data_IF_926786483413
#
_entry.id   IF_926786483413
#
_cell.length_a   1.000
_cell.length_b   1.000
_cell.length_c   1.000
_cell.angle_alpha   90.00
_cell.angle_beta   90.00
_cell.angle_gamma   90.00
#
_symmetry.space_group_name_H-M   'P 1'
#
loop_
_entity.id
_entity.type
_entity.pdbx_description
1 polymer ?
#
# COMPACT_ATOMS: atom_id res chain seq x y z
N UNK A 1 26.86 -51.71 62.69
CA UNK A 1 28.76 -51.36 63.17
C UNK A 1 28.64 -52.56 62.29
N UNK A 2 29.80 -51.83 61.10
CA UNK A 2 30.41 -50.90 60.54
C UNK A 2 31.26 -50.36 59.56
N UNK A 3 31.05 -49.55 58.89
CA UNK A 3 32.30 -48.83 57.87
C UNK A 3 33.91 -49.57 57.98
N UNK A 4 34.12 -49.34 56.39
CA UNK A 4 34.30 -48.31 55.90
C UNK A 4 35.13 -48.84 54.60
N UNK A 5 35.83 -47.97 52.98
CA UNK A 5 35.52 -46.89 52.92
C UNK A 5 35.58 -46.96 50.97
N UNK A 6 35.61 -45.89 50.20
CA UNK A 6 35.93 -45.31 49.16
C UNK A 6 36.74 -46.10 48.50
N UNK A 7 36.53 -45.88 46.96
CA UNK A 7 37.37 -44.97 45.62
C UNK A 7 36.48 -44.92 44.52
N UNK A 8 36.98 -44.17 43.34
CA UNK A 8 36.36 -43.94 42.59
C UNK A 8 37.23 -44.16 41.59
N UNK A 9 36.87 -44.57 40.20
CA UNK A 9 37.80 -44.35 38.89
C UNK A 9 36.47 -44.22 37.78
N UNK A 10 36.95 -43.06 36.98
CA UNK A 10 36.19 -42.92 35.44
C UNK A 10 37.31 -43.66 34.79
N UNK A 11 36.13 -44.20 33.60
CA UNK A 11 36.91 -44.23 32.19
C UNK A 11 35.84 -44.38 31.26
N UNK A 12 36.38 -43.52 30.57
CA UNK A 12 35.61 -42.86 29.43
C UNK A 12 35.50 -44.10 28.11
N UNK A 13 34.66 -44.42 27.43
CA UNK A 13 34.98 -45.02 26.38
C UNK A 13 34.63 -44.54 24.90
N UNK A 14 35.92 -44.10 24.26
CA UNK A 14 35.87 -43.69 23.22
C UNK A 14 34.79 -44.39 22.21
N UNK A 15 33.68 -43.68 21.77
CA UNK A 15 32.92 -44.49 20.89
C UNK A 15 33.16 -44.20 19.49
N UNK A 16 33.90 -44.73 18.87
CA UNK A 16 34.58 -44.21 17.63
C UNK A 16 33.62 -43.11 16.45
N UNK A 17 34.29 -42.27 16.08
CA UNK A 17 33.98 -41.54 14.68
C UNK A 17 33.44 -42.50 13.46
N UNK A 18 32.82 -42.14 12.49
CA UNK A 18 32.68 -42.20 11.22
C UNK A 18 32.24 -43.38 10.12
N UNK A 19 30.46 -43.36 10.02
CA UNK A 19 30.13 -44.01 8.70
C UNK A 19 29.39 -42.81 8.22
N UNK A 20 29.95 -42.35 7.49
CA UNK A 20 29.57 -41.07 6.81
C UNK A 20 28.92 -41.89 5.50
N UNK A 21 27.65 -42.24 5.45
CA UNK A 21 26.92 -41.88 4.47
C UNK A 21 26.40 -40.82 4.50
N UNK A 22 26.85 -39.93 3.62
CA UNK A 22 26.78 -38.79 2.96
C UNK A 22 25.17 -39.47 1.70
N UNK A 23 24.53 -39.27 1.58
CA UNK A 23 23.55 -39.84 0.48
C UNK A 23 23.97 -37.82 -0.47
N UNK A 24 24.81 -38.02 -1.08
CA UNK A 24 24.61 -36.66 -1.90
C UNK A 24 23.57 -36.42 -2.70
N UNK A 25 22.24 -35.74 -1.60
CA UNK A 25 21.43 -35.16 -2.20
C UNK A 25 21.58 -34.51 -3.46
N UNK A 26 20.89 -34.54 -4.57
CA UNK A 26 21.37 -33.76 -5.64
C UNK A 26 20.94 -32.76 -6.13
N UNK A 27 21.70 -31.62 -6.52
CA UNK A 27 21.84 -30.19 -6.46
C UNK A 27 20.42 -30.06 -6.72
N UNK A 28 19.87 -30.45 -7.34
CA UNK A 28 18.39 -29.83 -8.02
C UNK A 28 17.13 -30.54 -6.45
N UNK A 29 17.44 -31.35 -5.86
CA UNK A 29 16.83 -31.23 -4.62
C UNK A 29 17.24 -30.52 -3.11
N UNK A 30 18.84 -30.29 -3.37
CA UNK A 30 18.99 -29.05 -2.66
C UNK A 30 18.27 -27.56 -3.46
N UNK A 31 18.35 -27.25 -4.75
CA UNK A 31 17.49 -26.24 -4.93
C UNK A 31 15.98 -26.73 -4.79
N UNK A 32 15.38 -27.12 -4.89
CA UNK A 32 13.91 -27.76 -4.59
C UNK A 32 13.48 -27.52 -3.32
N UNK A 33 14.34 -27.62 -2.42
CA UNK A 33 14.13 -27.33 -0.62
C UNK A 33 14.69 -26.27 -0.34
N UNK A 34 15.92 -25.56 -0.70
CA UNK A 34 15.96 -23.97 -0.78
C UNK A 34 15.03 -22.98 -1.19
N UNK A 35 14.41 -23.31 -2.32
CA UNK A 35 12.95 -22.59 -3.12
C UNK A 35 11.66 -22.83 -2.22
N UNK A 36 11.83 -24.14 -1.69
CA UNK A 36 10.79 -24.61 -0.50
C UNK A 36 10.41 -23.52 0.39
N UNK A 37 11.58 -23.86 1.14
CA UNK A 37 11.97 -23.18 2.23
C UNK A 37 12.27 -21.71 2.02
N UNK A 38 12.64 -20.86 0.88
CA UNK A 38 12.66 -19.56 0.39
C UNK A 38 11.06 -19.22 0.53
N UNK A 39 9.57 -20.44 -0.94
CA UNK A 39 8.84 -19.82 -0.19
C UNK A 39 7.80 -19.85 0.68
N UNK A 40 8.44 -20.94 1.45
CA UNK A 40 7.65 -20.73 2.55
C UNK A 40 8.04 -19.47 3.61
N UNK A 41 9.17 -19.28 3.57
CA UNK A 41 9.71 -17.75 4.17
C UNK A 41 8.87 -16.59 3.29
N UNK A 42 8.70 -16.47 2.35
CA UNK A 42 8.35 -15.34 1.63
C UNK A 42 6.50 -15.48 1.91
N UNK A 43 6.19 -16.52 2.10
CA UNK A 43 4.27 -16.16 2.71
C UNK A 43 4.63 -15.93 4.18
N UNK A 44 5.41 -15.98 5.08
CA UNK A 44 5.57 -15.09 6.96
C UNK A 44 5.21 -13.72 6.18
N UNK A 45 4.80 -13.20 7.34
CA UNK A 45 4.23 -11.79 7.65
C UNK A 45 4.99 -10.85 7.37
N UNK A 46 6.84 -10.78 7.24
CA UNK A 46 8.05 -10.19 7.06
C UNK A 46 8.31 -10.27 5.67
N UNK A 47 8.04 -11.95 5.26
CA UNK A 47 8.77 -12.12 3.70
C UNK A 47 7.82 -11.53 2.51
N UNK A 48 6.34 -11.15 2.82
CA UNK A 48 5.83 -10.71 1.93
C UNK A 48 5.92 -9.27 1.54
N UNK A 49 5.97 -8.67 2.52
CA UNK A 49 6.79 -7.28 2.58
C UNK A 49 8.15 -7.04 1.96
N UNK A 50 9.03 -7.86 2.27
CA UNK A 50 10.26 -7.70 1.05
C UNK A 50 10.27 -8.42 0.04
N UNK A 51 9.26 -9.35 -0.23
CA UNK A 51 8.50 -9.43 -1.71
C UNK A 51 8.40 -8.33 -2.53
N UNK A 52 7.44 -7.41 -1.74
CA UNK A 52 6.67 -6.30 -2.35
C UNK A 52 8.07 -4.99 -2.82
N UNK A 53 8.59 -5.39 -2.11
CA UNK A 53 10.00 -4.23 -2.38
C UNK A 53 11.09 -4.49 -3.27
N UNK A 54 11.32 -5.99 -3.46
CA UNK A 54 11.98 -6.76 -4.57
C UNK A 54 11.27 -6.42 -5.76
N UNK A 55 9.81 -6.36 -6.08
CA UNK A 55 9.17 -7.00 -6.89
C UNK A 55 9.04 -5.19 -7.24
N UNK A 56 8.99 -4.29 -6.60
CA UNK A 56 9.06 -2.40 -7.23
C UNK A 56 10.32 -2.16 -7.49
N UNK A 57 11.53 -2.48 -7.26
CA UNK A 57 12.68 -2.75 -7.59
C UNK A 57 13.33 -3.28 -8.74
N UNK A 58 12.62 -4.33 -9.08
CA UNK A 58 12.91 -5.06 -10.28
C UNK A 58 11.59 -4.46 -11.42
N UNK A 59 10.45 -3.72 -11.27
CA UNK A 59 9.71 -3.19 -12.22
C UNK A 59 9.75 -1.80 -12.33
N UNK A 60 11.32 -1.12 -11.45
CA UNK A 60 11.38 0.06 -11.85
C UNK A 60 12.84 -0.04 -12.52
N UNK A 61 13.74 -1.50 -12.23
CA UNK A 61 14.44 -1.32 -13.38
C UNK A 61 14.51 -1.65 -15.10
N UNK A 62 13.47 -2.15 -14.80
CA UNK A 62 12.39 -3.19 -16.07
C UNK A 62 11.64 -1.84 -16.83
N UNK A 63 10.94 -1.12 -16.61
CA UNK A 63 10.55 0.21 -17.10
C UNK A 63 11.15 1.08 -17.56
N UNK A 64 12.40 1.73 -16.87
CA UNK A 64 13.82 2.39 -16.89
C UNK A 64 14.21 1.86 -18.14
N UNK A 65 14.42 0.83 -18.03
CA UNK A 65 15.31 0.42 -19.57
C UNK A 65 14.56 0.36 -20.58
N UNK A 66 13.20 -0.02 -20.42
CA UNK A 66 11.97 -0.13 -21.79
C UNK A 66 11.95 1.56 -22.56
N UNK A 67 12.02 2.08 -21.75
CA UNK A 67 11.22 3.69 -21.58
C UNK A 67 12.54 4.91 -21.79
N UNK A 68 13.63 4.58 -21.23
CA UNK A 68 14.85 5.67 -21.44
C UNK A 68 15.25 5.39 -22.79
N UNK A 69 15.06 4.24 -23.37
CA UNK A 69 16.09 3.75 -24.73
C UNK A 69 15.24 4.80 -26.05
N UNK A 70 13.67 4.51 -25.83
CA UNK A 70 13.26 5.35 -26.84
C UNK A 70 12.91 6.72 -27.02
N UNK A 71 13.67 7.33 -28.09
CA UNK A 71 13.86 8.56 -28.61
C UNK A 71 12.63 9.47 -28.50
N UNK A 72 11.74 10.14 -27.59
CA UNK A 72 10.66 11.25 -27.99
C UNK A 72 11.00 11.99 -28.90
N UNK A 73 10.22 11.24 -29.91
CA UNK A 73 10.02 11.95 -31.49
C UNK A 73 9.17 13.06 -31.35
N UNK A 74 8.56 13.52 -30.18
CA UNK A 74 8.08 14.85 -30.33
C UNK A 74 8.73 15.73 -29.19
N UNK A 75 10.00 15.17 -28.81
CA UNK A 75 10.89 16.74 -27.77
C UNK A 75 11.68 17.12 -29.28
N UNK A 76 12.20 16.32 -30.18
CA UNK A 76 12.75 16.94 -31.67
C UNK A 76 12.03 17.28 -32.48
N UNK A 77 10.78 17.36 -32.60
CA UNK A 77 10.02 17.94 -33.43
C UNK A 77 9.00 19.05 -33.22
N UNK A 78 8.90 19.36 -31.54
CA UNK A 78 8.92 20.88 -30.91
C UNK A 78 10.02 21.49 -30.77
N UNK A 79 11.18 21.09 -30.55
CA UNK A 79 12.05 21.89 -30.76
C UNK A 79 12.50 22.47 -32.02
N UNK A 80 12.44 21.88 -33.25
CA UNK A 80 12.49 22.11 -34.71
C UNK A 80 11.05 23.07 -34.80
N UNK A 81 9.81 23.02 -34.44
CA UNK A 81 8.97 23.88 -34.56
C UNK A 81 9.06 25.37 -34.01
N UNK A 82 9.90 25.00 -32.85
CA UNK A 82 10.06 26.38 -32.21
C UNK A 82 10.91 27.25 -33.29
N UNK A 83 12.25 26.54 -33.26
CA UNK A 83 13.36 27.05 -34.11
C UNK A 83 12.52 27.43 -35.62
N UNK A 84 11.82 26.84 -36.17
CA UNK A 84 10.96 27.84 -37.68
C UNK A 84 10.31 28.66 -37.25
N UNK A 85 9.68 28.46 -36.09
CA UNK A 85 8.66 29.84 -35.79
C UNK A 85 9.27 31.12 -35.29
N UNK A 86 10.42 30.80 -34.80
CA UNK A 86 11.17 32.32 -34.49
C UNK A 86 12.51 32.77 -35.55
N UNK A 87 12.50 31.97 -36.66
CA UNK A 87 12.74 32.39 -37.75
C UNK A 87 11.83 33.02 -39.06
N UNK A 88 10.46 32.23 -38.61
CA UNK A 88 9.82 32.81 -39.58
C UNK A 88 8.94 34.18 -38.98
N UNK A 89 9.35 34.71 -37.62
CA UNK A 89 8.99 35.50 -37.54
C UNK A 89 10.00 36.90 -37.58
N UNK A 90 11.10 36.21 -37.50
CA UNK A 90 12.19 37.20 -37.60
C UNK A 90 12.51 37.77 -39.05
N UNK A 91 11.79 36.94 -40.25
CA UNK A 91 12.40 37.16 -41.43
C UNK A 91 10.88 38.02 -42.03
N UNK A 92 9.64 38.00 -41.48
CA UNK A 92 8.40 38.62 -41.15
C UNK A 92 8.37 39.93 -40.68
N UNK A 93 9.55 40.33 -39.57
CA UNK A 93 9.72 41.43 -39.15
C UNK A 93 10.75 42.06 -39.79
N UNK A 94 11.92 41.57 -40.58
CA UNK A 94 12.59 42.30 -41.28
C UNK A 94 11.91 42.41 -42.85
N UNK A 95 11.15 42.28 -43.45
CA UNK A 95 10.34 42.59 -44.31
C UNK A 95 9.61 43.50 -44.33
N UNK A 96 8.56 43.71 -42.93
CA UNK A 96 7.24 43.95 -42.89
C UNK A 96 7.97 45.55 -42.11
N UNK A 97 9.08 45.59 -41.75
CA UNK A 97 9.68 46.65 -40.91
C UNK A 97 8.52 47.68 -40.18
N UNK A 98 8.43 47.66 -38.91
CA UNK A 98 7.34 48.68 -38.24
C UNK A 98 6.61 49.53 -38.53
N UNK A 99 6.58 49.84 -39.80
CA UNK A 99 5.85 50.80 -40.53
C UNK A 99 4.57 50.53 -41.19
N UNK A 100 4.46 48.91 -41.64
CA UNK A 100 3.50 48.54 -41.91
C UNK A 100 2.69 47.25 -40.47
N UNK A 101 2.19 48.01 -39.64
CA UNK A 101 1.69 47.06 -38.54
C UNK A 101 0.40 45.94 -38.50
N UNK A 102 -0.08 46.49 -39.54
CA UNK A 102 -1.28 45.30 -39.87
C UNK A 102 -1.24 44.48 -40.22
N UNK A 103 -0.36 44.50 -41.90
CA UNK A 103 0.17 43.39 -42.33
C UNK A 103 1.53 42.16 -41.56
N UNK A 104 2.24 43.07 -40.86
CA UNK A 104 3.02 42.35 -39.77
C UNK A 104 1.71 41.40 -38.99
N UNK A 105 1.17 41.80 -38.30
CA UNK A 105 0.16 41.34 -37.37
C UNK A 105 -0.31 40.45 -38.07
N UNK A 106 -1.14 40.62 -39.20
CA UNK A 106 -1.62 39.41 -40.38
C UNK A 106 -0.71 38.18 -40.16
N UNK A 107 0.69 38.09 -40.45
CA UNK A 107 1.68 37.40 -40.80
C UNK A 107 1.93 36.16 -39.76
N UNK A 108 2.03 37.30 -38.69
CA UNK A 108 2.38 36.88 -37.74
C UNK A 108 1.91 36.08 -36.88
N UNK A 109 0.25 36.47 -36.92
CA UNK A 109 -0.27 35.68 -36.23
C UNK A 109 -0.87 34.05 -36.94
N UNK A 110 -0.44 34.35 -38.41
CA UNK A 110 -0.62 33.56 -39.05
C UNK A 110 0.30 31.63 -38.25
N UNK A 111 1.42 32.44 -38.28
CA UNK A 111 2.55 31.32 -37.96
C UNK A 111 2.37 31.29 -36.44
N UNK A 112 2.24 32.04 -35.61
CA UNK A 112 1.88 32.08 -34.10
C UNK A 112 0.30 30.60 -34.34
N UNK A 113 -0.27 30.77 -35.02
CA UNK A 113 -1.56 30.00 -35.18
C UNK A 113 -1.12 28.36 -34.98
N UNK A 114 -0.39 28.33 -36.62
CA UNK A 114 0.29 27.11 -36.87
C UNK A 114 0.95 26.68 -35.54
N UNK A 115 1.87 27.10 -35.25
CA UNK A 115 2.89 26.92 -33.94
C UNK A 115 2.26 26.44 -32.64
N UNK A 116 1.35 27.24 -32.44
CA UNK A 116 0.04 27.09 -31.52
C UNK A 116 -0.36 25.44 -31.59
N UNK A 117 -1.43 24.93 -32.59
CA UNK A 117 -2.04 24.17 -33.21
C UNK A 117 -1.14 22.68 -32.97
N UNK A 118 0.15 22.66 -33.75
CA UNK A 118 1.02 21.77 -33.46
C UNK A 118 1.43 21.78 -31.97
N UNK A 119 2.09 22.29 -30.99
CA UNK A 119 1.93 22.22 -29.87
C UNK A 119 0.66 21.77 -28.94
N UNK A 120 -0.08 22.27 -29.39
CA UNK A 120 -1.53 21.83 -28.49
C UNK A 120 -1.91 20.37 -28.77
N UNK A 121 -1.45 19.87 -30.49
CA UNK A 121 -1.34 18.41 -30.98
C UNK A 121 -0.32 17.63 -29.92
N UNK A 122 0.90 18.64 -29.88
CA UNK A 122 1.74 17.32 -29.44
C UNK A 122 1.31 16.96 -27.92
N UNK A 123 0.91 18.38 -27.44
CA UNK A 123 0.42 18.21 -25.56
C UNK A 123 -0.67 17.14 -25.58
N UNK A 124 -1.60 17.20 -26.53
CA UNK A 124 -2.62 16.07 -26.36
C UNK A 124 -2.21 14.82 -26.14
N UNK A 125 -0.89 14.09 -27.25
CA UNK A 125 -0.10 13.22 -27.29
C UNK A 125 0.65 12.88 -26.58
N UNK A 126 0.83 13.80 -25.07
CA UNK A 126 1.30 13.20 -23.84
C UNK A 126 3.05 14.11 -24.12
N UNK A 127 3.14 14.93 -24.85
CA UNK A 127 4.49 16.29 -24.84
C UNK A 127 4.25 17.03 -23.84
N UNK A 128 5.42 17.13 -22.32
CA UNK A 128 5.53 17.66 -21.52
C UNK A 128 6.86 18.18 -20.87
N UNK A 129 7.07 18.41 -22.21
CA UNK A 129 8.73 19.42 -22.39
C UNK A 129 9.84 18.96 -21.66
N UNK A 130 10.16 17.30 -21.36
CA UNK A 130 11.21 16.87 -20.44
C UNK A 130 11.96 15.77 -21.32
N UNK A 131 12.88 15.35 -20.93
CA UNK A 131 13.68 14.50 -22.21
C UNK A 131 12.72 13.12 -21.37
N UNK A 132 13.23 12.20 -21.73
CA UNK A 132 12.98 10.65 -21.77
C UNK A 132 13.45 10.18 -20.29
N UNK A 133 14.55 10.74 -20.26
CA UNK A 133 16.20 10.20 -19.18
C UNK A 133 15.70 11.11 -18.03
N UNK A 134 14.82 12.29 -18.22
CA UNK A 134 14.63 12.60 -16.76
C UNK A 134 13.45 12.22 -16.48
N UNK A 135 12.36 12.14 -17.28
CA UNK A 135 10.81 11.15 -16.94
C UNK A 135 11.36 9.82 -16.34
N UNK A 136 12.03 9.11 -16.75
CA UNK A 136 12.41 8.07 -16.24
C UNK A 136 13.41 7.62 -15.66
N UNK A 137 13.92 8.36 -14.70
CA UNK A 137 14.87 8.24 -13.78
C UNK A 137 14.07 6.62 -12.90
N UNK A 138 15.22 6.35 -11.89
CA UNK A 138 15.14 5.35 -11.17
C UNK A 138 14.44 5.46 -10.26
N UNK A 139 14.01 6.79 -9.41
CA UNK A 139 13.23 6.83 -8.46
C UNK A 139 12.04 7.21 -8.82
N UNK A 140 11.77 7.90 -10.36
CA UNK A 140 10.10 8.09 -11.08
C UNK A 140 9.68 6.55 -11.25
N UNK A 141 10.54 5.68 -11.71
CA UNK A 141 10.41 4.31 -12.34
C UNK A 141 9.99 3.30 -11.01
N UNK A 142 10.59 3.65 -9.87
CA UNK A 142 9.91 2.68 -8.49
C UNK A 142 8.30 3.27 -7.97
N UNK A 143 8.79 4.60 -7.91
CA UNK A 143 7.03 5.40 -7.58
C UNK A 143 5.95 4.88 -8.78
N UNK A 144 6.00 4.71 -10.36
CA UNK A 144 5.71 4.48 -11.22
C UNK A 144 5.19 2.64 -10.69
N UNK A 145 6.13 2.38 -10.36
CA UNK A 145 5.98 0.72 -10.19
C UNK A 145 4.75 0.48 -8.72
N UNK A 146 5.59 1.32 -8.16
CA UNK A 146 4.88 1.31 -7.22
C UNK A 146 2.95 1.98 -6.91
N UNK A 147 3.13 2.25 -7.79
CA UNK A 147 1.65 2.67 -8.18
C UNK A 147 0.86 2.51 -8.77
N UNK A 148 1.22 1.46 -9.74
CA UNK A 148 0.64 0.10 -10.24
C UNK A 148 0.27 -1.10 -9.67
N UNK A 149 1.16 -1.62 -8.81
CA UNK A 149 0.63 -2.80 -7.72
C UNK A 149 -0.18 -2.53 -7.10
N UNK A 150 0.02 -0.94 -6.22
CA UNK A 150 -0.80 -0.76 -5.55
C UNK A 150 -2.32 -0.27 -5.77
N UNK A 151 -2.36 0.17 -6.82
CA UNK A 151 -3.72 0.71 -7.32
C UNK A 151 -3.91 2.27 -6.82
N UNK A 152 -2.48 2.80 -6.93
CA UNK A 152 -2.82 4.55 -7.09
C UNK A 152 -2.90 5.33 -8.28
N UNK A 153 -2.02 4.35 -8.96
CA UNK A 153 -2.26 4.87 -10.47
C UNK A 153 -1.94 6.22 -10.82
N UNK A 154 -0.67 7.14 -10.10
CA UNK A 154 -0.79 8.78 -10.28
C UNK A 154 -0.74 9.21 -11.41
N UNK A 155 -0.81 8.32 -12.48
CA UNK A 155 -0.73 9.15 -13.96
C UNK A 155 0.64 10.01 -14.46
N UNK A 156 1.10 10.64 -13.75
CA UNK A 156 1.90 11.55 -13.80
C UNK A 156 3.55 11.26 -14.79
N UNK A 157 3.22 9.67 -14.76
CA UNK A 157 4.53 9.21 -15.62
C UNK A 157 4.11 7.89 -16.36
N UNK A 158 3.98 7.42 -17.37
CA UNK A 158 2.80 6.97 -18.22
C UNK A 158 3.92 6.24 -19.58
N UNK A 159 4.31 4.68 -19.57
CA UNK A 159 4.58 3.97 -20.68
C UNK A 159 3.91 4.32 -22.27
N UNK A 160 5.21 5.12 -22.86
CA UNK A 160 4.81 5.94 -24.31
C UNK A 160 5.03 4.53 -25.35
N UNK A 161 6.12 3.71 -25.49
CA UNK A 161 6.23 2.69 -25.92
C UNK A 161 4.79 1.14 -25.85
N UNK A 162 4.99 0.21 -26.93
CA UNK A 162 3.81 -0.82 -26.98
C UNK A 162 4.70 -2.04 -25.62
N UNK A 163 5.81 -1.74 -26.03
CA UNK A 163 6.51 -2.86 -24.94
C UNK A 163 6.57 -2.56 -23.72
N UNK A 164 6.57 -1.10 -23.42
CA UNK A 164 6.00 -0.70 -21.92
C UNK A 164 5.15 -0.87 -21.62
N UNK A 165 3.99 -0.73 -22.63
CA UNK A 165 2.21 -0.59 -21.84
C UNK A 165 2.01 -2.34 -22.22
N UNK A 166 2.83 -3.30 -23.10
CA UNK A 166 2.33 -4.86 -22.78
C UNK A 166 3.09 -5.31 -20.98
N UNK A 167 4.38 -4.29 -21.02
CA UNK A 167 5.07 -4.66 -19.46
C UNK A 167 4.15 -4.67 -18.38
N UNK A 168 3.29 -3.13 -18.82
CA UNK A 168 2.20 -2.79 -17.48
C UNK A 168 1.63 -3.53 -17.10
N UNK A 169 0.64 -4.08 -18.29
CA UNK A 169 -0.16 -4.97 -17.92
C UNK A 169 0.00 -6.64 -17.37
N UNK A 170 1.07 -7.19 -17.77
CA UNK A 170 1.89 -8.20 -17.31
C UNK A 170 1.75 -7.65 -16.09
N UNK A 171 2.68 -6.80 -15.56
CA UNK A 171 2.99 -6.20 -14.10
C UNK A 171 1.79 -5.85 -13.46
N UNK A 172 0.95 -5.55 -13.85
CA UNK A 172 -0.75 -5.33 -13.10
C UNK A 172 -0.99 -6.62 -12.62
N UNK A 173 -0.93 -7.78 -13.24
CA UNK A 173 -1.89 -9.25 -13.27
C UNK A 173 -0.67 -9.97 -11.97
N UNK A 174 0.45 -9.84 -11.95
CA UNK A 174 1.02 -10.57 -10.71
C UNK A 174 1.46 -9.74 -9.87
N UNK A 175 1.31 -8.19 -9.70
CA UNK A 175 1.82 -7.12 -8.84
C UNK A 175 0.36 -7.16 -8.39
N UNK A 176 -1.27 -7.09 -8.41
CA UNK A 176 -2.02 -6.31 -7.73
C UNK A 176 -2.32 -7.67 -6.47
N UNK A 177 -2.17 -9.16 -7.34
CA UNK A 177 -2.43 -10.23 -6.19
C UNK A 177 -1.76 -10.29 -5.27
N UNK A 178 -0.12 -10.24 -5.15
CA UNK A 178 1.11 -9.97 -4.37
C UNK A 178 0.43 -9.05 -3.76
N UNK A 179 0.25 -7.65 -3.93
CA UNK A 179 0.03 -6.48 -3.00
C UNK A 179 -1.50 -6.48 -2.24
N UNK A 180 -1.98 -7.16 -2.69
CA UNK A 180 -3.50 -7.51 -1.98
C UNK A 180 -3.33 -8.86 -0.87
N UNK A 181 -1.83 -9.62 -0.73
CA UNK A 181 -1.70 -10.44 0.12
C UNK A 181 -0.82 -9.62 1.16
N UNK A 182 0.24 -8.76 0.69
CA UNK A 182 0.53 -7.87 1.68
C UNK A 182 -0.47 -6.90 3.02
N UNK A 183 -1.36 -6.14 1.38
CA UNK A 183 -2.55 -5.53 2.04
C UNK A 183 -2.87 -6.26 3.47
N UNK A 184 -3.29 -7.74 3.03
CA UNK A 184 -3.97 -8.30 3.83
C UNK A 184 -3.63 -9.30 5.25
N UNK A 185 -2.41 -9.44 4.81
CA UNK A 185 -1.12 -9.68 5.88
C UNK A 185 -1.23 -8.53 6.79
N UNK A 186 -0.04 -7.31 6.26
CA UNK A 186 0.30 -6.29 6.99
C UNK A 186 -0.72 -5.74 7.91
N UNK A 187 -1.62 -5.77 7.60
CA UNK A 187 -2.66 -5.11 8.14
C UNK A 187 -3.39 -5.72 9.78
N UNK A 188 -3.00 -7.38 9.46
CA UNK A 188 -3.18 -7.98 11.00
C UNK A 188 -1.60 -7.96 11.35
N UNK A 189 -0.39 -7.85 11.04
CA UNK A 189 0.23 -7.75 12.05
C UNK A 189 0.50 -5.96 12.40
N UNK A 190 0.11 -4.94 11.89
CA UNK A 190 0.09 -3.65 12.44
C UNK A 190 -0.74 -3.88 13.60
N UNK A 191 -2.27 -4.65 13.47
CA UNK A 191 -3.21 -4.46 14.14
C UNK A 191 -3.05 -5.13 15.31
N UNK A 192 -1.95 -6.61 15.75
CA UNK A 192 -1.58 -7.30 16.71
C UNK A 192 -0.95 -6.16 17.07
N UNK A 193 0.27 -5.62 16.85
CA UNK A 193 1.23 -4.88 17.33
C UNK A 193 0.54 -3.37 17.82
N UNK A 194 -0.54 -3.04 17.08
CA UNK A 194 -1.23 -1.82 18.16
C UNK A 194 -1.88 -2.14 19.07
N UNK A 195 -2.43 -3.68 18.79
CA UNK A 195 -3.33 -3.82 20.29
C UNK A 195 -2.60 -4.21 21.17
N UNK A 196 -0.97 -4.86 21.24
CA UNK A 196 0.21 -5.20 22.02
C UNK A 196 0.39 -3.39 23.11
N UNK A 197 0.79 -2.76 21.81
CA UNK A 197 1.56 -1.69 22.38
C UNK A 197 0.36 -0.48 23.02
N UNK A 198 -0.69 -0.75 22.74
CA UNK A 198 -2.17 -0.10 23.46
C UNK A 198 -2.32 -0.88 25.24
N UNK A 199 -2.34 -2.83 24.65
CA UNK A 199 -2.56 -2.94 26.46
C UNK A 199 -1.16 -2.61 27.35
N UNK A 200 0.33 -2.83 26.48
CA UNK A 200 0.99 -2.54 27.34
C UNK A 200 1.14 -1.35 28.17
N UNK A 201 1.01 0.04 27.42
CA UNK A 201 0.91 1.26 27.77
C UNK A 201 -0.16 1.60 28.62
N UNK A 202 -1.52 0.96 28.47
CA UNK A 202 -2.29 0.93 29.56
C UNK A 202 -2.17 0.45 31.41
N UNK A 203 -1.20 -1.07 30.58
CA UNK A 203 -1.05 -1.97 31.63
C UNK A 203 0.05 -0.93 32.50
N UNK A 204 1.09 -0.05 32.13
CA UNK A 204 1.95 1.00 32.87
C UNK A 204 0.83 1.74 33.31
N UNK A 205 0.01 1.82 32.89
CA UNK A 205 -1.40 2.77 33.71
C UNK A 205 -2.00 2.60 35.35
N UNK A 206 -2.35 0.99 34.69
CA UNK A 206 -3.59 0.19 35.82
C UNK A 206 -2.19 -0.53 36.70
N UNK A 207 -2.78 0.34 38.14
CA UNK A 207 -2.47 -0.43 39.49
C UNK A 207 -3.22 -1.97 39.05
N UNK A 208 -2.28 -3.13 39.70
CA UNK A 208 -3.27 -3.94 39.48
C UNK A 208 -4.33 -4.43 40.62
N UNK A 209 -5.37 -4.11 40.03
CA UNK A 209 -6.76 -4.49 41.03
C UNK A 209 -7.08 -5.97 40.86
N UNK A 210 -6.16 -6.85 41.67
CA UNK A 210 -6.49 -8.31 41.99
C UNK A 210 -8.08 -8.31 42.79
N UNK A 211 -8.99 -8.56 42.51
CA UNK A 211 -9.90 -9.07 43.08
C UNK A 211 -9.98 -10.71 43.98
N UNK A 212 -10.13 -10.46 44.80
CA UNK A 212 -10.01 -11.98 45.53
C UNK A 212 -11.73 -12.23 46.08
N UNK A 213 -12.19 -13.10 45.16
CA UNK A 213 -13.51 -13.70 45.60
C UNK A 213 -12.97 -15.09 45.83
N UNK A 214 -12.96 -16.06 46.37
CA UNK A 214 -13.18 -17.64 46.76
C UNK A 214 -11.61 -18.21 46.47
N UNK A 215 -10.98 -17.43 47.03
CA UNK A 215 -9.93 -18.45 47.27
C UNK A 215 -8.69 -18.40 45.75
N UNK A 216 -9.01 -18.27 44.59
CA UNK A 216 -8.49 -18.98 43.09
C UNK A 216 -7.96 -17.36 42.73
N UNK A 217 -6.68 -17.38 42.17
CA UNK A 217 -5.99 -16.32 41.43
C UNK A 217 -6.67 -16.33 40.08
N UNK A 218 -8.17 -16.15 39.45
CA UNK A 218 -8.53 -15.73 38.21
C UNK A 218 -7.86 -14.24 37.75
N UNK A 219 -6.97 -14.65 37.03
CA UNK A 219 -6.73 -13.27 36.02
C UNK A 219 -7.76 -13.03 34.93
N UNK A 220 -8.59 -11.87 35.47
CA UNK A 220 -9.61 -11.28 34.40
C UNK A 220 -8.55 -10.92 32.98
N UNK A 221 -8.59 -11.80 32.40
CA UNK A 221 -8.42 -11.25 30.47
C UNK A 221 -9.51 -10.77 30.36
N UNK A 222 -9.86 -9.28 30.39
CA UNK A 222 -10.94 -8.55 30.12
C UNK A 222 -9.91 -8.67 28.07
N UNK A 223 -11.07 -8.68 27.84
CA UNK A 223 -10.84 -8.59 26.29
C UNK A 223 -10.90 -6.99 25.61
N UNK A 224 -9.42 -6.14 26.17
CA UNK A 224 -9.78 -4.85 25.75
C UNK A 224 -9.93 -4.73 23.80
N UNK A 225 -11.26 -4.08 23.40
CA UNK A 225 -11.34 -4.10 22.49
C UNK A 225 -11.22 -2.60 22.03
N UNK A 226 -10.09 -2.51 21.32
CA UNK A 226 -9.42 -1.28 21.19
C UNK A 226 -10.84 -0.09 20.01
N UNK A 227 -10.86 1.10 21.05
CA UNK A 227 -11.41 1.77 20.06
C UNK A 227 -11.45 2.17 18.69
N UNK A 228 -12.03 2.08 18.04
CA UNK A 228 -12.13 2.35 15.95
C UNK A 228 -11.57 3.82 16.26
N UNK A 229 -12.00 4.86 16.89
CA UNK A 229 -11.43 6.32 17.06
C UNK A 229 -9.88 6.22 17.63
N UNK A 230 -8.78 5.58 18.02
CA UNK A 230 -7.99 4.83 18.52
C UNK A 230 -7.30 4.89 17.44
N UNK A 231 -7.75 4.16 15.76
CA UNK A 231 -7.10 4.41 14.78
C UNK A 231 -6.94 5.69 13.66
N UNK A 232 -8.11 6.70 13.83
CA UNK A 232 -8.03 8.17 13.19
C UNK A 232 -7.08 8.69 14.13
N UNK A 233 -6.47 8.08 15.03
CA UNK A 233 -5.67 9.40 16.15
C UNK A 233 -4.12 8.95 15.48
N UNK A 234 -4.07 7.73 15.17
CA UNK A 234 -2.69 7.21 14.04
C UNK A 234 -3.18 7.75 12.46
N UNK A 235 -3.66 7.67 11.88
CA UNK A 235 -3.82 8.01 11.12
C UNK A 235 -3.41 9.52 10.75
N UNK A 236 -4.26 10.31 11.63
CA UNK A 236 -3.72 11.66 11.72
C UNK A 236 -2.32 12.18 12.38
N UNK A 237 -2.05 11.16 13.36
CA UNK A 237 -0.13 11.29 13.71
C UNK A 237 0.53 11.01 12.23
N UNK A 238 0.30 9.92 11.51
CA UNK A 238 1.07 9.54 10.38
C UNK A 238 1.28 10.56 9.18
N UNK A 239 -0.36 11.49 8.95
CA UNK A 239 -0.68 12.17 8.03
C UNK A 239 0.64 13.40 8.75
N UNK A 240 0.23 13.64 9.64
CA UNK A 240 0.71 15.02 10.10
C UNK A 240 2.33 14.87 9.45
N UNK A 241 3.04 13.62 10.20
CA UNK A 241 4.56 13.00 10.05
C UNK A 241 5.02 13.25 9.11
N UNK A 242 4.14 12.80 7.42
CA UNK A 242 4.15 13.40 6.17
C UNK A 242 4.32 14.60 5.80
N UNK A 243 3.40 15.38 6.57
CA UNK A 243 2.83 16.94 5.99
C UNK A 243 4.22 17.35 6.46
N UNK A 244 4.70 17.52 7.57
CA UNK A 244 6.55 18.03 7.92
C UNK A 244 7.60 17.66 6.76
N UNK A 245 7.14 16.31 6.89
CA UNK A 245 8.22 15.73 5.80
C UNK A 245 8.70 16.18 5.01
N UNK A 246 7.45 16.12 3.72
CA UNK A 246 7.48 16.40 2.16
C UNK A 246 7.43 17.82 2.26
N UNK A 247 6.67 18.90 3.24
CA UNK A 247 6.68 20.31 2.86
C UNK A 247 8.17 20.54 3.06
N UNK A 248 9.07 20.23 3.79
CA UNK A 248 10.34 20.54 4.55
C UNK A 248 11.52 19.87 3.12
N UNK A 249 10.61 19.03 2.57
CA UNK A 249 11.71 18.25 1.32
C UNK A 249 11.45 18.52 -0.07
N UNK A 250 10.36 18.72 -0.79
CA UNK A 250 9.70 19.11 -1.68
C UNK A 250 9.66 20.41 -2.11
N UNK A 251 9.65 21.33 -0.58
CA UNK A 251 9.43 22.77 -0.34
C UNK A 251 7.85 23.32 -1.02
N UNK A 252 6.81 22.66 -0.54
CA UNK A 252 5.33 22.58 -1.03
C UNK A 252 4.77 23.19 0.52
N UNK A 253 3.66 23.95 0.04
CA UNK A 253 2.84 23.84 1.49
C UNK A 253 2.52 22.99 2.45
N UNK A 254 2.25 23.17 3.52
CA UNK A 254 1.64 21.93 4.74
C UNK A 254 0.15 21.46 4.16
N UNK A 255 -0.57 22.27 3.35
CA UNK A 255 -1.33 22.34 2.34
C UNK A 255 -1.61 21.12 1.80
N UNK A 256 -0.66 21.35 1.07
CA UNK A 256 -0.23 20.78 -0.71
C UNK A 256 0.53 19.11 -0.02
N UNK A 257 0.99 18.94 1.13
CA UNK A 257 1.95 18.32 1.80
C UNK A 257 0.54 17.11 1.96
N UNK A 258 0.13 17.89 2.66
CA UNK A 258 -1.29 16.78 3.73
C UNK A 258 -2.16 16.52 2.26
N UNK A 259 -2.37 17.15 1.26
CA UNK A 259 -3.41 16.68 0.50
C UNK A 259 -2.50 15.18 -0.54
N UNK A 260 -1.27 15.58 -0.73
CA UNK A 260 -0.61 14.56 -1.11
C UNK A 260 -0.47 13.23 -0.29
N UNK A 261 -0.44 12.79 0.98
CA UNK A 261 -0.51 12.45 1.95
C UNK A 261 -2.05 11.51 2.06
N UNK A 262 -3.05 12.36 1.94
CA UNK A 262 -4.55 11.42 1.87
C UNK A 262 -4.77 11.30 0.63
N UNK A 263 -4.46 11.99 -0.60
CA UNK A 263 -4.74 10.75 -1.81
C UNK A 263 -3.90 10.12 -2.30
N UNK A 264 -3.36 10.11 -1.53
CA UNK A 264 -1.88 8.62 -1.86
C UNK A 264 -3.07 7.78 -1.35
N UNK A 265 -2.80 7.64 0.47
CA UNK A 265 -2.87 6.55 1.38
C UNK A 265 -4.54 6.18 0.58
N UNK A 266 -5.56 6.78 0.65
CA UNK A 266 -6.64 6.65 -0.16
C UNK A 266 -6.97 5.86 -1.44
N UNK A 267 -5.57 5.70 -2.35
CA UNK A 267 -5.52 5.80 -3.88
C UNK A 267 -6.20 6.63 -4.71
N UNK A 268 -6.40 7.65 -4.40
CA UNK A 268 -7.16 8.88 -5.20
C UNK A 268 -6.21 9.13 -6.89
N UNK A 269 -4.90 9.47 -5.88
CA UNK A 269 -4.11 9.34 -6.92
C UNK A 269 -4.05 10.56 -8.02
N UNK A 270 -4.39 11.60 -7.91
CA UNK A 270 -4.64 12.59 -9.06
C UNK A 270 -3.26 12.50 -9.88
N UNK A 271 -1.96 12.67 -9.15
CA UNK A 271 -0.37 12.87 -9.55
C UNK A 271 -0.23 14.24 -10.20
N UNK A 272 -0.83 15.05 -9.85
CA UNK A 272 -0.69 16.43 -9.45
C UNK A 272 0.60 16.27 -8.67
N UNK A 273 0.98 16.10 -7.54
CA UNK A 273 2.12 16.30 -6.51
C UNK A 273 2.72 15.12 -6.70
N UNK A 274 3.54 14.71 -6.86
CA UNK A 274 4.23 13.14 -6.99
C UNK A 274 5.79 13.61 -6.39
N UNK A 275 6.76 13.28 -5.46
CA UNK A 275 7.66 13.83 -4.57
C UNK A 275 8.85 13.44 -5.90
N UNK A 276 10.02 14.19 -6.56
CA UNK A 276 10.89 13.25 -6.80
C UNK A 276 10.66 14.15 -8.21
N UNK A 277 9.95 14.54 -8.64
CA UNK A 277 8.95 15.07 -10.07
C UNK A 277 10.20 16.29 -10.41
N UNK A 278 10.54 17.19 -9.32
CA UNK A 278 11.72 18.40 -9.67
C UNK A 278 12.99 18.00 -9.38
N UNK A 279 13.08 16.69 -10.16
CA UNK A 279 14.65 16.64 -10.71
C UNK A 279 16.02 17.73 -10.48
N UNK A 280 15.75 18.97 -11.19
CA UNK A 280 16.79 19.57 -11.74
C UNK A 280 17.36 20.39 -10.32
N UNK A 281 17.06 19.96 -8.90
CA UNK A 281 17.46 21.26 -7.89
C UNK A 281 18.58 20.15 -6.82
N UNK A 282 19.07 19.21 -6.95
CA UNK A 282 19.16 18.29 -5.94
C UNK A 282 20.46 17.42 -6.41
N UNK A 283 21.47 17.37 -7.02
CA UNK A 283 22.19 16.57 -7.36
C UNK A 283 23.12 15.28 -5.74
N UNK A 284 22.98 15.89 -5.02
CA UNK A 284 23.17 14.99 -3.06
C UNK A 284 21.89 14.74 -2.84
N UNK A 285 21.61 13.32 -2.70
CA UNK A 285 20.58 13.09 -1.43
C UNK A 285 19.22 12.85 -1.92
N UNK A 286 18.67 13.23 -3.04
CA UNK A 286 17.71 12.48 -3.87
C UNK A 286 17.15 11.36 -3.89
N UNK A 287 18.08 10.48 -4.09
CA UNK A 287 17.94 9.00 -4.12
C UNK A 287 17.12 8.59 -2.49
N UNK A 288 17.94 9.25 -1.48
CA UNK A 288 17.26 8.56 -0.40
C UNK A 288 15.87 9.38 0.13
N UNK A 289 15.94 10.57 -0.14
CA UNK A 289 14.36 10.88 -0.06
C UNK A 289 13.19 10.48 -0.50
N UNK A 290 13.62 9.96 -1.66
CA UNK A 290 12.76 9.08 -2.55
C UNK A 290 12.72 7.70 -2.14
N UNK A 291 13.59 7.02 -1.59
CA UNK A 291 13.44 5.59 -1.53
C UNK A 291 12.71 5.80 0.31
N UNK A 292 12.99 6.78 1.01
CA UNK A 292 11.80 7.16 2.30
C UNK A 292 10.64 7.36 2.12
N UNK A 293 10.35 8.22 0.66
CA UNK A 293 9.04 8.26 0.38
C UNK A 293 8.16 6.52 -0.32
N UNK A 294 9.01 6.00 -0.73
CA UNK A 294 8.42 5.15 -1.25
C UNK A 294 8.30 4.08 0.03
N UNK A 295 8.95 4.29 1.16
CA UNK A 295 9.17 3.34 2.30
C UNK A 295 8.06 4.03 2.96
N UNK A 296 7.76 5.78 2.73
CA UNK A 296 6.55 6.09 4.03
C UNK A 296 5.01 5.54 3.01
N UNK A 297 4.64 5.53 1.70
CA UNK A 297 3.48 5.57 0.78
C UNK A 297 3.26 3.73 1.14
N UNK A 298 3.99 2.92 1.14
CA UNK A 298 4.35 1.32 1.64
C UNK A 298 3.68 0.92 3.22
N UNK A 299 4.35 2.11 3.95
CA UNK A 299 3.86 2.18 5.53
C UNK A 299 2.56 2.26 5.39
N UNK A 300 2.58 3.14 5.19
CA UNK A 300 0.70 4.32 5.65
C UNK A 300 -0.21 3.05 4.78
N UNK A 301 0.23 2.85 3.47
CA UNK A 301 -0.47 1.19 2.71
C UNK A 301 -0.97 0.16 3.74
N UNK A 302 0.17 0.10 4.90
CA UNK A 302 -0.21 -0.90 5.92
C UNK A 302 -0.98 -0.74 6.82
N UNK A 303 -0.87 1.08 7.81
CA UNK A 303 -1.89 1.37 8.66
C UNK A 303 -3.10 1.56 7.72
N UNK A 304 -3.19 2.19 6.63
CA UNK A 304 -4.54 2.13 6.08
C UNK A 304 -5.35 0.42 5.84
N UNK A 305 -4.16 -0.41 5.85
CA UNK A 305 -4.69 -2.18 5.99
C UNK A 305 -5.44 -2.49 7.46
N UNK A 306 -4.36 -1.95 8.27
CA UNK A 306 -4.35 -2.07 10.06
C UNK A 306 -6.07 -1.72 10.10
N UNK A 307 -6.73 -0.24 10.00
CA UNK A 307 -7.64 0.57 9.82
C UNK A 307 -8.73 -0.11 9.31
N UNK A 308 -8.71 -0.63 8.06
CA UNK A 308 -9.52 -1.36 7.76
C UNK A 308 -10.06 -2.63 8.36
N UNK A 309 -8.76 -3.76 8.63
CA UNK A 309 -9.40 -4.62 9.30
C UNK A 309 -9.83 -5.19 10.93
N UNK A 310 -9.36 -3.48 11.20
CA UNK A 310 -10.08 -3.25 12.93
C UNK A 310 -11.54 -2.91 12.77
N UNK A 311 -11.90 -1.79 11.62
CA UNK A 311 -13.60 -1.50 11.23
C UNK A 311 -13.98 -2.89 10.73
N UNK A 312 -13.47 -3.98 10.14
CA UNK A 312 -14.17 -5.22 9.77
C UNK A 312 -14.01 -6.00 10.62
N UNK A 313 -13.30 -5.91 11.84
CA UNK A 313 -14.13 -6.53 12.90
C UNK A 313 -14.67 -6.15 13.62
N UNK A 314 -15.10 -5.02 13.89
CA UNK A 314 -15.87 -3.96 14.63
C UNK A 314 -17.49 -4.56 13.73
N UNK A 315 -17.47 -3.97 12.74
CA UNK A 315 -18.35 -4.25 12.13
C UNK A 315 -19.24 -5.59 11.98
N UNK A 316 -18.31 -6.90 11.99
CA UNK A 316 -18.68 -8.26 12.46
C UNK A 316 -18.97 -8.46 13.26
N UNK A 317 -18.72 -7.73 14.90
CA UNK A 317 -19.53 -7.47 15.53
C UNK A 317 -20.47 -7.31 15.88
N UNK A 318 -20.74 -6.08 15.38
CA UNK A 318 -22.28 -6.13 15.19
C UNK A 318 -23.32 -6.45 14.75
N UNK A 319 -22.82 -7.15 13.42
CA UNK A 319 -23.95 -7.94 12.88
C UNK A 319 -24.14 -8.97 13.49
N UNK A 320 -23.09 -9.95 13.95
CA UNK A 320 -23.51 -10.87 14.89
C UNK A 320 -24.25 -10.48 16.04
N UNK A 321 -24.12 -9.39 16.86
CA UNK A 321 -25.13 -9.07 17.70
C UNK A 321 -26.27 -9.23 17.45
N UNK A 322 -26.45 -7.97 16.11
CA UNK A 322 -28.06 -8.04 15.34
C UNK A 322 -28.68 -9.18 14.84
N UNK A 323 -27.94 -9.75 14.66
CA UNK A 323 -28.37 -11.85 14.35
C UNK A 323 -28.88 -12.13 15.65
N UNK A 324 -27.81 -12.09 16.55
CA UNK A 324 -28.63 -12.40 17.85
C UNK A 324 -29.19 -12.30 18.35
N UNK A 325 -29.78 -10.93 18.43
CA UNK A 325 -30.79 -10.11 18.82
C UNK A 325 -32.22 -10.38 18.14
N UNK A 326 -32.09 -10.38 16.35
CA UNK A 326 -33.13 -10.65 15.66
C UNK A 326 -33.79 -12.25 15.68
N UNK A 327 -32.63 -13.04 16.15
CA UNK A 327 -32.94 -14.51 16.62
C UNK A 327 -33.88 -14.89 17.82
N UNK A 328 -33.32 -13.80 18.80
CA UNK A 328 -33.96 -14.24 20.16
C UNK A 328 -35.53 -13.48 20.04
N UNK A 329 -35.32 -12.45 19.17
CA UNK A 329 -36.96 -11.85 19.07
C UNK A 329 -38.05 -13.09 18.11
N UNK A 330 -37.25 -13.65 17.25
CA UNK A 330 -38.18 -14.54 16.47
C UNK A 330 -38.31 -16.21 17.69
N UNK A 331 -37.60 -15.86 18.53
CA UNK A 331 -38.31 -17.67 19.59
C UNK A 331 -39.17 -16.72 20.32
N UNK A 332 -38.68 -15.81 20.29
CA UNK A 332 -40.06 -15.29 21.92
C UNK A 332 -41.29 -14.78 21.06
N UNK A 333 -41.39 -14.33 19.65
CA UNK A 333 -42.66 -14.45 18.99
C UNK A 333 -43.28 -15.60 18.03
N UNK A 334 -42.23 -16.50 17.83
CA UNK A 334 -42.69 -18.19 17.95
C UNK A 334 -43.14 -18.38 19.45
N UNK A 335 -42.78 -18.29 20.29
CA UNK A 335 -43.27 -19.06 21.59
C UNK A 335 -44.22 -18.48 22.20
N UNK A 336 -45.06 -17.06 21.90
CA UNK A 336 -46.01 -16.52 22.09
C UNK A 336 -47.07 -16.67 21.15
N UNK A 337 -46.90 -16.73 19.83
CA UNK A 337 -47.52 -17.88 19.14
C UNK A 337 -47.68 -18.83 19.55
N UNK A 338 -47.30 -20.18 19.85
CA UNK A 338 -47.38 -21.32 20.24
C UNK A 338 -48.16 -21.38 21.68
N UNK A 339 -47.99 -20.39 22.70
CA UNK A 339 -49.11 -20.16 23.95
C UNK A 339 -50.34 -19.75 23.17
N UNK A 340 -50.72 -18.47 22.57
CA UNK A 340 -52.12 -18.37 22.09
C UNK A 340 -52.63 -19.50 21.37
N UNK A 341 -52.00 -20.48 20.60
CA UNK A 341 -52.62 -21.42 19.80
C UNK A 341 -53.08 -22.60 20.90
N UNK A 342 -52.26 -22.69 22.32
CA UNK A 342 -52.43 -23.92 23.20
C UNK A 342 -53.56 -23.36 24.02
N UNK A 343 -53.62 -22.33 24.56
CA UNK A 343 -54.36 -21.70 25.12
C UNK A 343 -56.16 -21.40 24.48
N UNK A 344 -56.09 -20.95 23.03
CA UNK A 344 -57.17 -20.92 22.29
C UNK A 344 -58.10 -23.12 22.21
N UNK A 345 -56.80 -23.53 21.92
CA UNK A 345 -57.40 -25.07 21.80
C UNK A 345 -57.64 -25.17 23.53
N UNK A 346 -56.95 -25.10 24.50
CA UNK A 346 -58.20 -25.63 25.78
C UNK A 346 -59.33 -24.67 25.57
N UNK A 347 -59.64 -23.91 25.48
CA UNK A 347 -60.66 -23.07 25.69
C UNK A 347 -61.59 -24.04 24.85
N UNK A 348 -61.42 -24.03 23.43
CA UNK A 348 -62.39 -24.89 22.64
C UNK A 348 -62.72 -26.50 23.66
N UNK A 349 -61.63 -26.95 23.62
CA UNK A 349 -61.98 -28.60 24.38
C UNK A 349 -62.89 -28.51 25.69
N UNK A 350 -62.65 -27.37 26.44
CA UNK A 350 -63.73 -27.28 27.84
C UNK A 350 -64.95 -26.72 27.34
N UNK A 351 -65.13 -26.18 26.53
CA UNK A 351 -66.41 -25.78 25.97
C UNK A 351 -67.14 -26.70 25.08
N UNK A 352 -66.36 -27.78 24.43
CA UNK A 352 -67.33 -29.34 24.48
C UNK A 352 -67.40 -30.06 25.14
N UNK A 353 -66.35 -30.15 26.34
CA UNK A 353 -67.03 -30.31 27.10
C UNK A 353 -68.53 -30.29 28.55
N UNK A 354 -68.44 -28.95 28.43
CA UNK A 354 -69.47 -28.36 28.95
C UNK A 354 -71.17 -28.62 28.08
N UNK A 355 -70.89 -29.42 26.66
CA UNK A 355 -72.03 -29.40 26.18
C UNK A 355 -72.84 -30.92 25.67
N UNK A 356 -71.98 -31.48 26.36
CA UNK A 356 -72.20 -33.09 27.16
C UNK A 356 -72.39 -33.26 28.42
#
# INVERSE_FOLDING_TARGET
MDRHHTHSSIHGSYRSKDSTSTTESDPREKIKDCLRKFIAFMFTQVGVGALVVCYAILGAASFMHIEKDSPDEQLENVLQWRQNCVDELWNITNEYNILNHTAWMLNSNKVLKVFQNNITGAIHLGYNGRASEDIWSFPAALMYSLSVFTMIGYGNVVPKTVWGKIGTIAYACFGIPIYVLYFCNMGKVLAKTFKWLYITAHECSRRDDTLLEDGEIQAIKRKITVPSTACLWVISFYILTGTIMFGAWEKWNYLDSTYFCVISLCKIGFGDFVPGANIADSAEGSHLKLVINFIYVLLGMGLVAMCYNLMCEDVRVKVRELRQDLKNCLDDITLKITVCMNDTKYYHQKQTRNIK
#
